data_IF_407501705512
#
_entry.id   IF_407501705512
#
_cell.length_a   1.000
_cell.length_b   1.000
_cell.length_c   1.000
_cell.angle_alpha   90.00
_cell.angle_beta   90.00
_cell.angle_gamma   90.00
#
_symmetry.space_group_name_H-M   'P 1'
#
loop_
_entity.id
_entity.type
_entity.pdbx_description
1 polymer ?
#
# COMPACT_ATOMS: atom_id res chain seq x y z
N UNK A 1 3.44 -12.04 15.81
CA UNK A 1 2.35 -13.03 15.68
C UNK A 1 2.33 -12.94 14.18
N UNK A 2 1.83 -13.73 13.55
CA UNK A 2 1.47 -14.20 12.14
C UNK A 2 0.30 -13.75 11.93
N UNK A 3 0.14 -13.05 10.87
CA UNK A 3 -1.15 -12.39 10.55
C UNK A 3 -2.02 -13.80 9.78
N UNK A 4 -3.25 -14.23 10.05
CA UNK A 4 -4.15 -15.31 9.65
C UNK A 4 -4.06 -15.06 8.86
N UNK A 5 -4.80 -14.23 8.42
CA UNK A 5 -5.32 -13.63 7.21
C UNK A 5 -4.96 -12.50 6.21
N UNK A 6 -4.98 -12.86 4.73
CA UNK A 6 -5.03 -11.39 3.41
C UNK A 6 -5.22 -10.29 4.13
N UNK A 7 -6.93 -10.27 4.58
CA UNK A 7 -7.28 -9.50 4.60
C UNK A 7 -6.91 -8.31 6.15
N UNK A 8 -6.46 -9.54 7.19
CA UNK A 8 -5.70 -9.07 8.08
C UNK A 8 -4.27 -8.29 7.97
N UNK A 9 -3.71 -9.14 6.98
CA UNK A 9 -2.52 -8.47 6.61
C UNK A 9 -2.86 -6.89 5.81
N UNK A 10 -3.88 -6.86 5.16
CA UNK A 10 -4.27 -5.52 4.32
C UNK A 10 -4.55 -4.21 5.62
N UNK A 11 -5.09 -4.67 6.72
CA UNK A 11 -5.79 -4.12 7.60
C UNK A 11 -4.51 -3.29 8.21
N UNK A 12 -3.43 -4.35 8.42
CA UNK A 12 -2.23 -3.90 9.31
C UNK A 12 -1.55 -2.65 8.36
N UNK A 13 -1.31 -2.91 6.94
CA UNK A 13 -0.66 -2.20 6.13
C UNK A 13 -0.99 -0.70 6.53
N UNK A 14 -2.74 -0.73 6.44
CA UNK A 14 -3.64 0.34 6.17
C UNK A 14 -3.40 1.31 7.05
N UNK A 15 -3.89 0.89 8.68
CA UNK A 15 -3.07 0.98 10.13
C UNK A 15 -1.60 1.84 9.70
N UNK A 16 -0.82 0.97 9.90
CA UNK A 16 0.28 1.28 9.49
C UNK A 16 0.75 2.92 8.85
N UNK A 17 0.39 2.62 7.44
CA UNK A 17 0.00 4.07 6.31
C UNK A 17 -0.68 5.31 7.48
N UNK A 18 -2.00 5.20 8.30
CA UNK A 18 -2.63 6.22 8.88
C UNK A 18 -1.61 6.46 10.13
N UNK A 19 -0.92 5.52 10.63
CA UNK A 19 -0.27 6.42 11.97
C UNK A 19 0.92 6.63 11.61
N UNK A 20 1.40 6.30 10.34
CA UNK A 20 3.02 7.33 9.34
C UNK A 20 2.60 8.08 9.11
N UNK A 21 1.82 8.91 8.46
CA UNK A 21 0.93 9.73 7.38
C UNK A 21 0.76 10.94 8.77
N UNK A 22 0.23 10.55 9.91
CA UNK A 22 -0.23 11.33 11.21
C UNK A 22 0.93 11.67 12.74
N UNK A 23 1.86 11.09 12.01
CA UNK A 23 3.24 11.24 13.17
C UNK A 23 4.43 12.47 13.25
N UNK A 24 3.92 13.22 13.74
CA UNK A 24 5.16 14.56 13.34
C UNK A 24 6.44 14.46 13.51
N UNK A 25 6.71 12.94 13.93
CA UNK A 25 8.34 12.89 14.24
C UNK A 25 8.38 12.38 12.85
N UNK A 26 7.43 11.94 11.64
CA UNK A 26 8.11 11.56 10.66
C UNK A 26 8.08 12.24 9.47
N UNK A 27 8.68 12.35 8.63
CA UNK A 27 8.39 13.26 7.44
C UNK A 27 7.49 13.05 7.04
N UNK A 28 7.21 13.90 6.47
CA UNK A 28 5.54 13.67 5.13
C UNK A 28 5.84 12.98 4.19
N UNK A 29 5.23 11.46 3.91
CA UNK A 29 5.27 10.99 2.45
C UNK A 29 6.08 9.95 2.63
N UNK A 30 6.08 8.88 1.73
CA UNK A 30 6.95 7.69 1.58
C UNK A 30 7.66 7.80 0.96
N UNK A 31 9.17 7.87 1.23
CA UNK A 31 10.19 8.11 -0.14
C UNK A 31 10.37 7.23 -1.08
N UNK A 32 10.03 5.75 -0.83
CA UNK A 32 9.88 4.38 -1.94
C UNK A 32 8.98 5.29 -2.80
N UNK A 33 7.89 5.77 -2.40
CA UNK A 33 7.06 6.51 -3.22
C UNK A 33 6.55 7.29 -3.83
N UNK A 34 7.31 8.50 -3.26
CA UNK A 34 7.71 9.95 -3.62
C UNK A 34 8.69 9.90 -4.29
N UNK A 35 9.87 9.60 -4.07
CA UNK A 35 10.82 9.58 -4.70
C UNK A 35 11.24 9.00 -6.28
N UNK A 36 11.89 9.86 -6.76
CA UNK A 36 12.60 9.36 -8.11
C UNK A 36 11.51 9.05 -9.23
N UNK A 37 10.74 9.95 -9.36
CA UNK A 37 9.44 9.59 -10.41
C UNK A 37 9.56 10.16 -11.28
N UNK A 38 10.22 11.60 -11.03
CA UNK A 38 10.40 12.06 -12.33
C UNK A 38 11.97 12.46 -12.22
N UNK A 39 13.09 12.37 -12.94
CA UNK A 39 14.64 12.51 -12.90
C UNK A 39 14.95 12.56 -14.06
N UNK A 40 16.20 13.03 -14.42
CA UNK A 40 17.62 13.30 -15.38
C UNK A 40 17.90 11.93 -15.85
N UNK A 41 18.26 12.05 -17.24
CA UNK A 41 19.14 11.09 -17.30
C UNK A 41 20.28 10.79 -16.40
N UNK A 42 21.42 11.27 -15.21
CA UNK A 42 21.74 11.21 -14.69
C UNK A 42 21.57 10.09 -13.47
N UNK A 43 20.13 10.03 -13.23
CA UNK A 43 19.50 9.69 -12.20
C UNK A 43 18.73 8.38 -12.44
N UNK A 44 19.12 7.62 -13.36
CA UNK A 44 17.99 6.80 -13.98
C UNK A 44 18.68 5.51 -13.29
N UNK A 45 19.97 5.59 -12.56
CA UNK A 45 20.05 4.35 -11.79
C UNK A 45 19.04 3.92 -10.62
N UNK A 46 18.89 5.16 -10.12
CA UNK A 46 17.99 5.71 -8.65
C UNK A 46 16.71 5.41 -9.39
N UNK A 47 16.33 6.04 -9.92
CA UNK A 47 14.88 5.81 -10.41
C UNK A 47 14.64 4.34 -10.68
N UNK A 48 15.34 3.34 -11.35
CA UNK A 48 15.03 1.75 -11.64
C UNK A 48 15.21 1.35 -10.13
N UNK A 49 16.26 1.76 -9.77
CA UNK A 49 16.11 0.67 -8.10
C UNK A 49 15.05 1.13 -7.07
N UNK A 50 14.35 2.55 -6.93
CA UNK A 50 13.05 3.21 -6.92
C UNK A 50 11.81 2.25 -7.38
N UNK A 51 11.92 2.36 -8.45
CA UNK A 51 10.81 1.74 -9.42
C UNK A 51 10.96 0.21 -9.20
N UNK A 52 11.96 -0.71 -9.13
CA UNK A 52 12.06 -1.97 -8.81
C UNK A 52 11.65 -2.46 -7.02
N UNK A 53 12.19 -1.52 -6.20
CA UNK A 53 11.26 -1.87 -4.95
C UNK A 53 10.18 -1.17 -5.12
N UNK A 54 9.36 -0.28 -5.55
CA UNK A 54 7.58 -0.15 -5.19
C UNK A 54 7.39 -1.43 -6.20
N UNK A 55 7.79 -1.80 -7.21
CA UNK A 55 7.29 -3.32 -7.82
C UNK A 55 7.38 -4.52 -6.68
N UNK A 56 8.31 -4.86 -5.99
CA UNK A 56 8.53 -5.75 -5.17
C UNK A 56 7.51 -5.93 -3.82
N UNK A 57 7.31 -4.08 -3.37
CA UNK A 57 6.16 -4.48 -2.26
C UNK A 57 4.86 -4.60 -3.24
N UNK A 58 4.83 -4.34 -4.01
CA UNK A 58 3.10 -4.87 -4.98
C UNK A 58 2.94 -6.38 -4.92
N UNK A 59 4.45 -7.13 -5.92
CA UNK A 59 4.29 -8.66 -5.80
C UNK A 59 4.37 -9.02 -4.63
N UNK A 60 4.86 -8.44 -3.46
CA UNK A 60 4.71 -8.92 -1.97
C UNK A 60 3.20 -9.21 -1.57
N UNK A 61 2.52 -7.78 -1.41
CA UNK A 61 1.11 -7.74 -1.37
C UNK A 61 0.01 -8.61 -2.48
N UNK A 62 0.87 -8.97 -3.48
CA UNK A 62 -0.06 -10.13 -4.65
C UNK A 62 0.43 -11.37 -3.78
N UNK A 63 1.42 -11.79 -3.48
CA UNK A 63 1.60 -13.10 -3.24
C UNK A 63 0.85 -13.60 -1.41
N UNK A 64 0.29 -12.06 -1.13
CA UNK A 64 -0.21 -12.80 0.01
C UNK A 64 -1.66 -13.00 0.19
N UNK A 65 -1.97 -12.25 -1.43
CA UNK A 65 -3.69 -12.80 -1.69
C UNK A 65 -3.45 -13.59 -2.16
N UNK A 66 -2.99 -14.27 -2.99
CA UNK A 66 -3.15 -15.22 -4.02
C UNK A 66 -2.89 -16.37 -2.86
N UNK A 67 -1.75 -16.27 -1.77
CA UNK A 67 -1.87 -17.37 -0.13
C UNK A 67 -3.41 -17.18 0.23
N UNK A 68 -4.01 -16.40 -0.09
CA UNK A 68 -4.82 -16.02 1.27
C UNK A 68 -6.56 -16.96 0.22
N UNK A 69 -6.17 -16.36 -1.41
CA UNK A 69 -6.82 -17.73 -2.08
C UNK A 69 -6.98 -19.19 -2.03
N UNK A 70 -5.77 -19.58 -1.78
CA UNK A 70 -4.94 -20.52 -1.65
C UNK A 70 -5.80 -21.43 -0.46
N UNK A 71 -5.61 -20.41 0.85
CA UNK A 71 -5.98 -20.79 2.08
C UNK A 71 -7.07 -20.85 2.11
N UNK A 72 -8.26 -20.56 1.32
CA UNK A 72 -9.92 -20.31 1.62
C UNK A 72 -10.24 -18.60 2.20
N UNK A 73 -9.16 -17.54 2.77
CA UNK A 73 -10.17 -16.99 3.77
C UNK A 73 -9.84 -14.97 2.68
N UNK A 74 -9.88 -15.52 0.93
CA UNK A 74 -10.05 -14.34 0.15
C UNK A 74 -11.03 -15.50 -0.85
N UNK A 75 -12.04 -14.85 -1.51
CA UNK A 75 -12.77 -15.54 -2.40
C UNK A 75 -11.94 -16.44 -3.45
N UNK A 76 -12.04 -17.08 -4.18
CA UNK A 76 -11.47 -17.66 -5.63
C UNK A 76 -11.65 -16.70 -6.83
N UNK A 77 -12.58 -16.11 -7.21
CA UNK A 77 -13.03 -15.68 -8.29
C UNK A 77 -11.99 -14.02 -8.21
N UNK A 78 -11.52 -13.57 -6.60
CA UNK A 78 -10.98 -12.20 -6.90
C UNK A 78 -9.59 -12.33 -7.89
N UNK A 79 -9.46 -11.70 -8.62
CA UNK A 79 -8.11 -11.03 -9.38
C UNK A 79 -6.94 -10.62 -8.17
N UNK A 80 -6.53 -11.48 -8.08
CA UNK A 80 -5.09 -10.94 -6.88
C UNK A 80 -4.25 -9.56 -7.55
N UNK A 81 -4.40 -9.77 -9.07
CA UNK A 81 -2.97 -8.90 -9.26
C UNK A 81 -3.83 -7.74 -9.52
N UNK A 82 -4.74 -7.57 -9.94
CA UNK A 82 -5.73 -6.32 -9.77
C UNK A 82 -6.15 -5.65 -8.45
N UNK A 83 -6.19 -6.89 -7.37
CA UNK A 83 -6.37 -6.09 -6.21
C UNK A 83 -5.05 -5.51 -5.18
N UNK A 84 -3.86 -6.37 -5.20
CA UNK A 84 -2.50 -5.78 -5.02
C UNK A 84 -2.51 -4.27 -5.38
N UNK A 85 -2.82 -4.54 -7.21
CA UNK A 85 -2.73 -3.03 -7.69
C UNK A 85 -3.38 -1.72 -7.38
N UNK A 86 -4.57 -2.33 -6.79
CA UNK A 86 -5.26 -1.09 -6.34
C UNK A 86 -4.71 -0.59 -4.85
N UNK A 87 -4.60 -1.75 -3.81
CA UNK A 87 -3.94 -1.28 -2.57
C UNK A 87 -2.57 -0.79 -2.57
N UNK A 88 -1.45 -1.10 -3.32
CA UNK A 88 -0.54 -0.02 -3.63
C UNK A 88 -0.67 1.05 -4.19
N UNK A 89 -1.57 1.43 -5.16
CA UNK A 89 -1.47 2.38 -5.75
C UNK A 89 -2.53 3.51 -4.57
N UNK A 90 -3.11 2.87 -3.52
CA UNK A 90 -3.83 3.55 -2.59
C UNK A 90 -3.11 4.30 -2.21
N UNK A 91 -1.93 3.40 -1.46
CA UNK A 91 -0.62 3.38 -0.44
C UNK A 91 0.14 4.58 -1.13
N UNK A 92 0.09 4.94 -2.17
CA UNK A 92 1.09 5.53 -3.17
C UNK A 92 0.31 7.01 -2.90
N UNK A 93 -1.33 7.21 -3.08
CA UNK A 93 -2.12 8.29 -2.52
C UNK A 93 -1.67 8.73 -1.80
N UNK A 94 -1.85 7.86 -0.49
CA UNK A 94 -2.06 8.39 0.91
C UNK A 94 -0.65 9.41 0.96
N UNK A 95 0.57 8.55 0.70
CA UNK A 95 1.59 9.35 0.76
C UNK A 95 1.73 10.80 0.26
N UNK A 96 1.04 11.11 -1.04
CA UNK A 96 0.93 12.62 -1.49
C UNK A 96 -0.33 13.34 -0.17
N UNK A 97 -1.32 12.65 -0.03
CA UNK A 97 -2.12 12.86 1.16
C UNK A 97 -1.48 13.52 2.53
N UNK A 98 -0.51 12.71 2.48
CA UNK A 98 0.22 13.10 3.67
C UNK A 98 1.22 14.41 3.73
N UNK A 99 1.85 14.74 2.44
CA UNK A 99 2.46 16.04 2.00
C UNK A 99 1.44 16.92 2.02
N UNK A 100 0.17 16.90 1.39
CA UNK A 100 -0.68 17.76 1.52
C UNK A 100 -1.40 17.83 2.86
N UNK A 101 -1.07 17.42 4.27
CA UNK A 101 -1.06 17.47 5.61
C UNK A 101 -2.56 17.51 5.93
N UNK A 102 -2.86 15.68 5.39
CA UNK A 102 -4.17 15.29 5.41
C UNK A 102 -4.10 14.94 6.89
N UNK A 103 -5.03 15.07 7.62
CA UNK A 103 -5.08 14.35 9.43
C UNK A 103 -5.25 13.58 9.64
N UNK A 104 -4.88 12.73 11.00
CA UNK A 104 -4.72 11.48 11.68
C UNK A 104 -6.41 11.02 10.71
N UNK A 105 -7.65 11.90 10.99
CA UNK A 105 -8.55 11.18 10.75
C UNK A 105 -9.55 11.58 9.27
N UNK A 106 -8.97 12.40 8.82
CA UNK A 106 -8.19 12.17 7.30
C UNK A 106 -7.69 10.97 6.51
N UNK A 107 -7.14 10.07 7.11
CA UNK A 107 -6.35 9.13 6.86
C UNK A 107 -6.79 7.84 7.22
N UNK A 108 -7.95 8.17 8.38
CA UNK A 108 -8.32 6.83 8.78
C UNK A 108 -9.61 6.54 7.99
N UNK A 109 -10.40 7.76 7.39
CA UNK A 109 -11.49 7.93 6.81
C UNK A 109 -11.21 7.32 5.34
N UNK A 110 -10.09 7.36 4.22
CA UNK A 110 -9.45 7.16 3.38
C UNK A 110 -9.27 5.53 3.65
N UNK A 111 -8.51 5.06 4.81
CA UNK A 111 -8.02 3.82 5.09
C UNK A 111 -9.65 2.80 4.78
N UNK A 112 -10.21 3.38 5.98
CA UNK A 112 -11.60 2.48 6.24
C UNK A 112 -12.31 2.32 4.54
N UNK A 113 -12.36 3.62 4.28
CA UNK A 113 -13.00 3.38 2.54
C UNK A 113 -12.18 2.14 1.95
N UNK A 114 -10.88 2.48 1.50
CA UNK A 114 -10.32 1.16 0.41
C UNK A 114 -10.61 -0.09 1.63
N UNK A 115 -10.96 -0.20 2.93
CA UNK A 115 -10.93 -1.62 3.46
C UNK A 115 -12.30 -2.06 3.05
N UNK A 116 -13.64 -1.32 2.55
CA UNK A 116 -14.62 -1.52 2.21
C UNK A 116 -14.56 -2.13 0.51
N UNK A 117 -13.46 -1.94 -0.33
CA UNK A 117 -13.12 -2.58 -1.16
C UNK A 117 -12.43 -4.19 -1.50
N UNK A 118 -12.75 -4.58 -0.09
CA UNK A 118 -12.27 -5.43 -0.08
C UNK A 118 -12.77 -6.45 -0.58
N UNK A 119 -13.13 -7.71 -1.07
CA UNK A 119 -13.94 -8.50 -1.19
C UNK A 119 -14.68 -9.27 -0.51
N UNK A 120 -16.02 -9.05 -0.40
CA UNK A 120 -16.78 -9.98 0.76
C UNK A 120 -16.96 -11.26 0.51
N UNK A 121 -17.09 -12.33 1.01
CA UNK A 121 -17.85 -13.34 0.47
C UNK A 121 -19.21 -13.62 0.00
#
# INVERSE_FOLDING_TARGET
MAEKTARETVVRILDQAVESMADPLTPPGCMLTLSAINCSAESASVQQAVTKARRETELALRRRIERGIAEGDVPAATDAAALAGFYATFLYGMSIKSLEGATREQARALADAALRAWPAD
#
